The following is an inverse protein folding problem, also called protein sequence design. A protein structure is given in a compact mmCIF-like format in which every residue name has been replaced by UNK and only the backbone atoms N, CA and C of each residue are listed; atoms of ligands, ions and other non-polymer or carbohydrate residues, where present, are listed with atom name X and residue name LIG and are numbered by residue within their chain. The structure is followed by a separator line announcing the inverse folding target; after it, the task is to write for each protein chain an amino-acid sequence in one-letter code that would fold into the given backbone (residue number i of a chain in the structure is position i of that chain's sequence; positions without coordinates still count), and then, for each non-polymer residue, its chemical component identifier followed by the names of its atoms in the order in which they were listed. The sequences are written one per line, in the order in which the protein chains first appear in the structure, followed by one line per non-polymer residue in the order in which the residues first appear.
data_IF_247726971352
#
_entry.id   IF_247726971352
#
_cell.length_a   1.000
_cell.length_b   1.000
_cell.length_c   1.000
_cell.angle_alpha   90.00
_cell.angle_beta   90.00
_cell.angle_gamma   90.00
#
_symmetry.space_group_name_H-M   'P 1'
#
loop_
_entity.id
_entity.type
_entity.pdbx_description
1 polymer ?
#
# COMPACT_ATOMS: atom_id res chain seq x y z
N UNK A 1 -6.55 -7.67 -13.21
CA UNK A 1 -6.14 -9.50 -13.11
C UNK A 1 -4.76 -9.18 -13.86
N UNK A 2 -4.33 -8.98 -14.72
CA UNK A 2 -3.13 -8.94 -15.45
C UNK A 2 -2.02 -8.38 -14.45
N UNK A 3 -2.37 -7.25 -14.49
CA UNK A 3 -0.92 -7.04 -13.39
C UNK A 3 -0.90 -7.42 -12.20
N UNK A 4 -2.00 -7.90 -11.47
CA UNK A 4 -1.63 -8.80 -10.33
C UNK A 4 -1.13 -9.69 -10.41
N UNK A 5 -1.08 -10.94 -11.44
CA UNK A 5 -0.70 -11.83 -11.91
C UNK A 5 0.73 -11.69 -12.12
N UNK A 6 1.25 -10.74 -13.16
CA UNK A 6 2.72 -10.33 -13.19
C UNK A 6 3.33 -9.80 -11.91
N UNK A 7 2.42 -9.41 -10.95
CA UNK A 7 3.06 -8.65 -9.42
C UNK A 7 3.22 -10.45 -8.40
N UNK A 8 2.54 -11.51 -9.17
CA UNK A 8 2.41 -12.16 -8.41
C UNK A 8 3.57 -13.25 -8.81
N UNK A 9 3.81 -13.59 -10.56
CA UNK A 9 4.81 -14.09 -10.93
C UNK A 9 6.56 -13.35 -10.04
N UNK A 10 6.55 -12.43 -10.44
CA UNK A 10 7.70 -11.26 -9.91
C UNK A 10 7.85 -11.66 -8.95
N UNK A 11 7.24 -11.46 -7.81
CA UNK A 11 7.21 -11.76 -6.34
C UNK A 11 7.94 -13.80 -6.35
N UNK A 12 7.35 -14.46 -6.89
CA UNK A 12 7.51 -15.79 -6.57
C UNK A 12 8.77 -16.22 -7.55
N UNK A 13 9.66 -15.07 -8.43
CA UNK A 13 10.68 -15.19 -9.17
C UNK A 13 11.64 -14.92 -7.74
N UNK A 14 12.33 -15.57 -6.99
CA UNK A 14 13.40 -15.36 -5.86
C UNK A 14 14.94 -14.75 -6.53
N UNK A 15 15.11 -15.07 -8.09
CA UNK A 15 16.27 -14.88 -8.27
C UNK A 15 15.95 -13.15 -9.04
N UNK A 16 15.09 -12.64 -9.02
CA UNK A 16 14.76 -11.45 -9.39
C UNK A 16 14.61 -10.62 -8.43
N UNK A 17 16.28 -9.97 -7.91
CA UNK A 17 16.26 -9.33 -6.69
C UNK A 17 16.66 -7.90 -7.22
N UNK A 18 15.71 -6.94 -8.15
CA UNK A 18 16.20 -5.42 -9.17
C UNK A 18 16.00 -4.86 -8.07
N UNK A 19 14.20 -4.97 -7.68
CA UNK A 19 13.98 -4.04 -6.92
C UNK A 19 13.58 -3.93 -5.37
N UNK A 20 14.91 -5.09 -4.67
CA UNK A 20 15.49 -5.31 -3.49
C UNK A 20 15.46 -3.79 -2.84
N UNK A 21 16.15 -3.13 -3.36
CA UNK A 21 17.18 -1.99 -2.94
C UNK A 21 16.30 -1.10 -2.54
N UNK A 22 15.20 -1.01 -3.26
CA UNK A 22 14.49 0.31 -3.28
C UNK A 22 12.99 -0.37 -2.73
N UNK A 23 12.26 -1.05 -2.75
CA UNK A 23 11.14 -1.40 -2.30
C UNK A 23 11.09 -2.24 -1.11
N UNK A 24 11.90 -3.34 -0.79
CA UNK A 24 12.18 -3.92 0.51
C UNK A 24 13.60 -4.82 1.06
N UNK A 25 14.75 -3.36 0.88
CA UNK A 25 16.04 -4.16 1.57
C UNK A 25 15.89 -4.53 2.29
N UNK A 26 15.22 -4.44 3.37
CA UNK A 26 15.38 -5.28 4.77
C UNK A 26 14.31 -6.82 4.72
N UNK A 27 13.64 -6.85 4.01
CA UNK A 27 12.96 -8.30 3.94
C UNK A 27 13.10 -9.21 2.53
N UNK A 28 12.78 -10.58 3.08
CA UNK A 28 12.98 -11.61 2.14
C UNK A 28 12.30 -12.22 0.97
N UNK A 29 12.27 -11.66 0.38
CA UNK A 29 11.06 -12.01 -1.18
C UNK A 29 9.96 -13.02 -0.87
N UNK A 30 11.24 -14.31 -0.21
CA UNK A 30 10.37 -15.65 0.30
C UNK A 30 8.83 -15.28 0.91
N UNK A 31 9.37 -14.26 1.52
CA UNK A 31 8.07 -13.92 2.70
C UNK A 31 7.05 -13.15 2.45
N UNK A 32 7.37 -12.04 1.34
CA UNK A 32 6.09 -11.53 1.00
C UNK A 32 4.58 -11.62 0.87
N UNK A 33 4.95 -12.65 0.39
CA UNK A 33 2.72 -13.04 0.71
C UNK A 33 2.52 -13.43 2.21
N UNK A 34 4.08 -14.68 2.99
CA UNK A 34 3.09 -14.86 4.19
C UNK A 34 3.41 -13.73 5.15
N UNK A 35 4.20 -12.47 5.16
CA UNK A 35 4.08 -11.22 5.94
C UNK A 35 2.93 -10.13 5.57
N UNK A 36 2.43 -10.06 4.02
CA UNK A 36 1.45 -10.06 3.76
C UNK A 36 1.48 -8.43 2.93
N UNK A 37 2.68 -8.48 2.64
CA UNK A 37 2.77 -7.50 1.13
C UNK A 37 2.22 -7.33 0.28
N UNK A 38 2.18 -8.82 -0.02
CA UNK A 38 1.56 -9.16 -1.36
C UNK A 38 0.45 -10.56 -1.37
N UNK A 39 -0.34 -9.84 -1.75
CA UNK A 39 -1.60 -10.47 -2.04
C UNK A 39 -1.79 -11.44 -3.04
N UNK A 40 -2.65 -12.67 -3.61
CA UNK A 40 -2.87 -13.44 -4.91
C UNK A 40 -3.98 -12.35 -5.52
N UNK A 41 -4.22 -11.90 -4.42
CA UNK A 41 -6.00 -11.38 -5.40
C UNK A 41 -5.67 -9.69 -4.85
N UNK A 42 -5.33 -8.76 -5.59
CA UNK A 42 -5.74 -7.28 -4.88
C UNK A 42 -6.87 -6.60 -4.52
N UNK A 43 -6.82 -6.20 -3.28
CA UNK A 43 -7.83 -5.32 -2.78
C UNK A 43 -8.06 -4.32 -4.30
N UNK A 44 -7.74 -3.50 -5.08
CA UNK A 44 -7.64 -2.71 -5.77
C UNK A 44 -8.39 -3.39 -6.86
N UNK A 45 -8.30 -4.54 -7.49
CA UNK A 45 -9.02 -4.53 -8.57
C UNK A 45 -10.25 -4.99 -8.03
N UNK A 46 -11.04 -4.67 -6.84
CA UNK A 46 -12.22 -4.45 -7.03
C UNK A 46 -13.20 -3.39 -7.17
N UNK A 47 -11.80 -2.10 -7.46
CA UNK A 47 -12.55 -0.88 -7.58
C UNK A 47 -12.79 0.18 -6.57
N UNK A 48 -12.76 -0.35 -5.30
CA UNK A 48 -12.96 0.01 -3.63
C UNK A 48 -11.75 0.34 -3.21
N UNK A 49 -10.84 0.01 -3.25
CA UNK A 49 -9.03 0.40 -2.76
C UNK A 49 -8.23 1.34 -3.35
N UNK A 50 -7.74 2.37 -2.83
CA UNK A 50 -6.84 3.39 -2.76
C UNK A 50 -5.63 3.36 -2.27
N UNK A 51 -4.35 3.46 -3.31
CA UNK A 51 -3.13 4.28 -2.08
C UNK A 51 -3.59 5.88 -3.00
N UNK A 52 -2.77 6.85 -1.58
CA UNK A 52 -2.99 8.22 -1.99
C UNK A 52 -2.05 8.66 -0.37
N UNK A 53 -1.00 9.87 -0.94
CA UNK A 53 -0.68 10.87 0.08
C UNK A 53 -1.45 12.32 0.34
N UNK A 54 -0.90 12.88 1.33
CA UNK A 54 -0.72 14.06 1.15
C UNK A 54 0.02 15.14 0.79
N UNK A 55 -0.31 16.15 -0.29
CA UNK A 55 0.37 17.25 0.01
C UNK A 55 0.25 18.43 -0.04
N UNK A 56 1.17 19.69 -0.29
CA UNK A 56 0.26 20.91 -0.26
C UNK A 56 0.50 21.28 -1.51
N UNK A 57 -0.27 22.91 -1.31
CA UNK A 57 -1.18 23.18 -2.79
C UNK A 57 -0.31 23.14 -3.55
N UNK A 58 1.47 23.58 -3.49
CA UNK A 58 2.11 23.50 -4.42
C UNK A 58 2.90 22.09 -4.69
N UNK A 59 2.01 21.35 -5.05
CA UNK A 59 2.43 19.73 -4.79
C UNK A 59 3.43 19.15 -4.61
N UNK A 60 3.98 19.70 -3.63
CA UNK A 60 5.26 19.11 -2.43
C UNK A 60 3.91 18.02 -1.22
N UNK A 61 4.91 16.82 -1.69
CA UNK A 61 4.31 15.60 -0.75
C UNK A 61 4.82 16.18 0.76
N UNK A 62 3.87 15.67 1.87
CA UNK A 62 3.97 15.60 3.03
C UNK A 62 4.80 14.55 3.10
N UNK A 63 5.74 14.84 4.54
CA UNK A 63 7.01 13.36 4.21
C UNK A 63 6.26 12.76 5.33
N UNK A 64 5.77 11.01 5.26
CA UNK A 64 5.45 10.37 5.47
C UNK A 64 6.07 9.19 6.25
N UNK A 65 7.91 9.70 6.32
CA UNK A 65 8.69 8.75 6.64
C UNK A 65 9.22 7.16 5.53
N UNK A 66 8.51 6.83 4.62
CA UNK A 66 8.67 5.95 3.70
C UNK A 66 7.84 6.05 2.53
N UNK A 67 8.27 5.99 1.44
CA UNK A 67 7.75 5.74 0.06
C UNK A 67 6.58 4.89 0.03
N UNK A 68 5.93 5.08 -1.05
CA UNK A 68 4.72 3.83 -1.35
C UNK A 68 5.61 3.02 -1.73
N UNK A 69 4.94 1.63 -1.57
CA UNK A 69 5.36 0.46 -1.72
C UNK A 69 6.73 -0.05 -1.04
N UNK A 70 6.74 0.41 0.07
CA UNK A 70 8.00 0.23 0.40
C UNK A 70 8.17 -0.80 1.75
N UNK A 71 8.16 -1.94 1.47
CA UNK A 71 7.65 -3.06 2.57
C UNK A 71 8.94 -3.14 3.84
N UNK A 72 8.12 -2.90 4.31
CA UNK A 72 9.30 -2.47 5.64
C UNK A 72 8.10 -2.21 6.95
N UNK A 73 8.35 -2.69 7.99
CA UNK A 73 7.50 -2.48 9.21
C UNK A 73 7.52 -1.06 9.53
N UNK A 74 8.96 -0.09 9.02
CA UNK A 74 8.62 1.64 8.84
C UNK A 74 7.20 2.01 8.18
N UNK A 75 6.72 1.14 7.31
CA UNK A 75 4.93 1.10 6.14
C UNK A 75 4.32 1.87 7.04
N UNK A 76 4.11 0.86 8.57
CA UNK A 76 3.10 0.25 8.98
C UNK A 76 2.18 1.86 10.00
N UNK A 77 1.27 1.96 10.02
CA UNK A 77 0.62 3.21 10.20
C UNK A 77 1.05 3.92 11.06
N UNK A 78 1.14 2.87 12.42
CA UNK A 78 1.52 3.18 13.74
C UNK A 78 3.03 2.92 14.28
N UNK A 79 3.80 2.57 13.11
CA UNK A 79 5.26 2.20 13.26
C UNK A 79 6.13 3.30 14.45
N UNK A 80 6.34 3.09 15.46
CA UNK A 80 7.10 3.96 16.32
C UNK A 80 8.19 4.16 16.14
N UNK A 81 9.20 4.00 15.27
CA UNK A 81 10.49 4.28 14.98
C UNK A 81 10.58 5.64 13.65
N UNK A 82 9.64 6.19 13.26
CA UNK A 82 9.06 7.31 12.70
C UNK A 82 9.21 8.52 13.17
N UNK A 83 9.43 9.71 12.99
CA UNK A 83 9.45 11.03 13.86
C UNK A 83 7.83 11.38 14.24
N UNK A 84 7.79 12.00 14.79
CA UNK A 84 6.05 12.65 15.00
C UNK A 84 5.39 13.35 14.04
N UNK A 85 6.23 14.32 13.48
CA UNK A 85 5.47 14.94 12.14
C UNK A 85 5.01 14.31 11.33
N UNK A 86 6.30 12.76 10.60
CA UNK A 86 5.34 11.77 9.76
C UNK A 86 4.46 10.66 10.46
N UNK A 87 4.37 10.69 11.36
CA UNK A 87 2.80 10.33 12.63
C UNK A 87 1.90 10.96 12.56
N UNK A 88 2.30 12.21 12.51
CA UNK A 88 1.10 13.54 12.48
C UNK A 88 0.93 13.62 10.91
N UNK A 89 1.28 13.15 10.12
CA UNK A 89 0.84 13.05 8.49
C UNK A 89 -0.03 11.86 8.59
N UNK A 90 0.77 10.67 8.44
CA UNK A 90 -0.18 9.36 8.62
C UNK A 90 -1.85 9.83 9.25
N UNK A 91 -1.78 10.17 10.55
CA UNK A 91 -2.72 10.24 11.04
C UNK A 91 -3.95 11.14 10.79
N UNK A 92 -3.12 12.03 10.27
CA UNK A 92 -4.19 13.36 9.51
C UNK A 92 -4.62 12.50 8.06
N UNK A 93 -3.92 11.86 7.24
CA UNK A 93 -4.44 11.10 6.11
C UNK A 93 -5.63 10.28 6.50
N UNK A 94 -5.27 9.44 7.36
CA UNK A 94 -6.22 8.36 8.22
C UNK A 94 -7.72 8.85 8.38
N UNK A 95 -7.69 9.80 9.00
CA UNK A 95 -8.41 10.60 10.50
C UNK A 95 -9.33 11.24 8.86
N UNK A 96 -8.74 11.86 7.29
CA UNK A 96 -9.32 12.19 6.23
C UNK A 96 -10.18 10.99 5.78
N UNK A 97 -9.47 10.24 5.44
CA UNK A 97 -10.21 8.86 4.54
C UNK A 97 -11.13 8.20 5.34
N UNK A 98 -11.20 8.57 6.58
CA UNK A 98 -11.98 7.37 8.01
C UNK A 98 -13.16 8.47 7.52
N UNK A 99 -13.50 9.42 7.80
CA UNK A 99 -14.28 10.49 7.82
C UNK A 99 -15.23 10.23 5.99
N UNK A 100 -14.24 9.70 5.48
CA UNK A 100 -15.15 9.48 3.92
C UNK A 100 -16.01 7.73 3.79
N UNK A 101 -15.53 7.37 4.69
CA UNK A 101 -16.19 5.91 5.03
C UNK A 101 -15.02 5.02 4.42
N UNK A 102 -13.58 5.35 4.06
CA UNK A 102 -12.52 4.36 4.50
C UNK A 102 -11.80 3.88 5.54
N UNK A 103 -11.46 2.80 5.21
CA UNK A 103 -10.59 1.93 6.37
C UNK A 103 -9.29 1.70 5.88
N UNK A 104 -8.21 2.11 6.86
CA UNK A 104 -6.73 1.96 6.38
C UNK A 104 -6.40 0.54 6.60
N UNK A 105 -5.34 0.19 6.09
CA UNK A 105 -4.45 -1.35 6.19
C UNK A 105 -4.15 -0.97 7.32
N UNK A 106 -3.19 -1.47 8.08
CA UNK A 106 -2.44 -1.25 9.20
C UNK A 106 -0.79 -1.23 9.23
N UNK A 107 -0.27 -2.56 7.84
CA UNK A 107 0.33 -2.03 7.19
C UNK A 107 1.42 -1.22 6.31
N UNK A 108 0.45 -0.66 5.96
CA UNK A 108 0.53 0.31 4.51
C UNK A 108 -0.07 1.48 5.06
N UNK A 109 0.92 2.72 5.27
CA UNK A 109 0.03 3.64 5.70
C UNK A 109 -0.72 4.66 4.52
N UNK A 110 -0.74 4.39 3.08
CA UNK A 110 -1.15 5.04 2.25
C UNK A 110 -2.48 4.14 1.55
N UNK A 111 -2.78 3.15 2.30
CA UNK A 111 -3.53 1.99 1.66
C UNK A 111 -4.74 2.30 2.60
N UNK A 112 -6.18 1.99 1.29
CA UNK A 112 -7.41 2.46 1.99
C UNK A 112 -8.62 1.72 1.20
N UNK A 113 -9.45 0.98 2.07
CA UNK A 113 -10.50 0.64 1.11
C UNK A 113 -11.78 0.82 1.40
N UNK A 114 -13.11 1.37 1.20
CA UNK A 114 -14.02 1.94 1.14
C UNK A 114 -14.64 0.72 2.07
N UNK A 115 -15.55 0.86 2.83
CA UNK A 115 -16.02 0.67 3.66
C UNK A 115 -17.80 -0.09 3.08
N UNK A 116 -17.95 -1.18 2.93
CA UNK A 116 -19.19 -1.54 2.37
C UNK A 116 -19.08 -1.60 0.97
N UNK A 117 -17.92 -1.94 0.32
CA UNK A 117 -17.56 -2.29 -1.08
C UNK A 117 -18.82 -2.49 -1.87
N UNK A 118 -18.89 -2.23 -2.64
CA UNK A 118 -20.39 -2.02 -3.76
C UNK A 118 -20.26 -4.13 -4.59
N UNK A 119 -18.84 -4.45 -5.18
CA UNK A 119 -18.26 -5.31 -5.42
C UNK A 119 -17.34 -5.84 -4.22
N UNK A 120 -17.69 -6.72 -3.13
CA UNK A 120 -16.44 -6.99 -2.40
C UNK A 120 -15.80 -8.65 -3.00
N UNK A 121 -16.59 -9.50 -3.74
CA UNK A 121 -16.05 -10.72 -4.34
C UNK A 121 -15.89 -10.54 -5.73
N UNK A 122 -15.90 -9.09 -6.87
CA UNK A 122 -15.72 -9.10 -7.77
C UNK A 122 -14.48 -8.71 -8.08
N UNK A 123 -13.32 -9.22 -8.82
CA UNK A 123 -12.22 -8.61 -9.61
C UNK A 123 -12.21 -8.12 -10.68
N UNK A 124 -11.83 -6.84 -11.36
CA UNK A 124 -12.00 -6.40 -12.67
C UNK A 124 -10.91 -6.74 -13.06
N UNK A 125 -10.50 -6.99 -14.49
CA UNK A 125 -9.96 -7.02 -15.52
C UNK A 125 -9.93 -6.37 -16.70
N UNK A 126 -10.08 -5.23 -16.95
CA UNK A 126 -10.33 -4.25 -17.84
C UNK A 126 -8.88 -3.33 -18.03
N UNK A 127 -8.96 -3.17 -19.69
CA UNK A 127 -7.65 -1.94 -19.66
C UNK A 127 -8.20 -0.64 -18.93
N UNK A 128 -6.90 -0.06 -18.36
CA UNK A 128 -7.00 1.53 -18.10
C UNK A 128 -6.36 1.84 -19.60
N UNK A 129 -7.46 2.78 -19.69
CA UNK A 129 -7.22 3.72 -21.03
C UNK A 129 -6.96 5.58 -20.61
#
# INVERSE_FOLDING_TARGET
MRAVANFVRWARDINDQTAKAEFYPNVDKRTLFRDGYIATHSGHSRGSTVDLTLAKTDGTELDMGTPFDFFSPKSWTADPTITPAQHANRMLLAAAMRRRGFRGYDKEWWHFTLRGEPFPATFFDFPVQ
#
